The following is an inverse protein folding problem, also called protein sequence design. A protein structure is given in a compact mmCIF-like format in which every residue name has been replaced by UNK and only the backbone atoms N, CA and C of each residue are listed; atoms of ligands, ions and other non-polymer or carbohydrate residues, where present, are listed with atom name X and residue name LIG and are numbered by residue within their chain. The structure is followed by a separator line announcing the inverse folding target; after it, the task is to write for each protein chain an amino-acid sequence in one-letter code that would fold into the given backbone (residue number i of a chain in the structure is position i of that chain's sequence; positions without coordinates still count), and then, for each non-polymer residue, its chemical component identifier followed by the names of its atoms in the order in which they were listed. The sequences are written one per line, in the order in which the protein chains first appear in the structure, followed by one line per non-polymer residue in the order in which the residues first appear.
data_IF_008479227668
#
_entry.id   IF_008479227668
#
_cell.length_a   1.000
_cell.length_b   1.000
_cell.length_c   1.000
_cell.angle_alpha   90.00
_cell.angle_beta   90.00
_cell.angle_gamma   90.00
#
_symmetry.space_group_name_H-M   'P 1'
#
loop_
_entity.id
_entity.type
_entity.pdbx_description
1 polymer ?
#
# COMPACT_ATOMS: atom_id res chain seq x y z
N UNK A 1 16.35 -11.04 28.42
CA UNK A 1 15.84 -11.01 27.35
C UNK A 1 15.38 -10.09 27.20
N UNK A 2 16.18 -9.48 25.92
CA UNK A 2 15.60 -7.94 25.41
C UNK A 2 14.40 -7.71 24.70
N UNK A 3 13.74 -7.10 24.92
CA UNK A 3 12.53 -6.57 24.14
C UNK A 3 12.67 -6.22 22.33
N UNK A 4 12.33 -6.69 21.58
CA UNK A 4 12.13 -6.32 20.15
C UNK A 4 11.06 -5.33 20.21
N UNK A 5 11.51 -4.17 19.98
CA UNK A 5 10.57 -3.26 19.88
C UNK A 5 10.77 -2.74 18.46
N UNK A 6 9.35 -3.21 17.99
CA UNK A 6 9.13 -2.99 16.24
C UNK A 6 9.38 -1.44 16.34
N UNK A 7 10.22 -1.30 15.56
CA UNK A 7 10.79 0.39 15.50
C UNK A 7 10.88 0.67 13.78
N UNK A 8 9.17 0.35 13.42
CA UNK A 8 9.51 0.72 11.63
C UNK A 8 8.20 1.58 11.60
N UNK A 9 8.39 2.75 10.80
CA UNK A 9 7.19 3.60 10.95
C UNK A 9 6.12 2.61 9.80
N UNK A 10 5.87 1.78 10.21
CA UNK A 10 4.15 1.06 9.92
C UNK A 10 3.39 2.28 9.64
N UNK A 11 2.19 2.08 8.80
CA UNK A 11 0.86 2.88 8.77
C UNK A 11 -0.16 2.28 9.48
N UNK A 12 -0.25 3.42 10.62
CA UNK A 12 -1.37 3.50 12.20
C UNK A 12 -1.93 2.25 11.58
N UNK A 13 -2.88 1.99 10.40
CA UNK A 13 -3.97 0.59 10.45
C UNK A 13 -3.17 -0.63 10.40
N UNK A 14 -2.30 -0.36 10.01
CA UNK A 14 -1.20 -2.21 10.67
C UNK A 14 -1.39 -1.99 11.29
N UNK A 15 -0.74 -1.44 12.15
CA UNK A 15 -0.81 -1.58 13.88
C UNK A 15 -2.35 -2.48 14.36
N UNK A 16 -3.01 -1.88 14.22
CA UNK A 16 -4.61 -1.98 14.10
C UNK A 16 -5.04 -3.46 13.89
N UNK A 17 -4.69 -3.67 12.84
CA UNK A 17 -4.80 -4.92 11.93
C UNK A 17 -4.21 -6.52 12.72
N UNK A 18 -2.85 -6.25 13.94
CA UNK A 18 -2.15 -6.94 14.66
C UNK A 18 -2.93 -7.44 15.74
N UNK A 19 -4.06 -6.44 16.33
CA UNK A 19 -4.73 -6.38 17.74
C UNK A 19 -5.95 -7.38 17.37
N UNK A 20 -6.43 -7.58 16.16
CA UNK A 20 -7.40 -7.98 15.98
C UNK A 20 -7.74 -9.73 15.30
N UNK A 21 -7.08 -10.85 16.33
CA UNK A 21 -6.79 -12.21 16.24
C UNK A 21 -8.37 -12.79 16.68
N UNK A 22 -9.35 -12.99 16.32
CA UNK A 22 -10.50 -13.43 17.47
C UNK A 22 -11.42 -13.96 16.35
N UNK A 23 -11.42 -14.51 14.80
CA UNK A 23 -12.21 -15.29 14.55
C UNK A 23 -13.28 -14.84 13.86
N UNK A 24 -13.84 -13.17 13.92
CA UNK A 24 -14.72 -12.21 13.41
C UNK A 24 -14.39 -11.84 12.26
N UNK A 25 -15.00 -12.43 11.17
CA UNK A 25 -15.04 -10.94 9.99
C UNK A 25 -15.08 -9.69 9.82
N UNK A 26 -14.44 -8.54 10.69
CA UNK A 26 -14.55 -7.24 10.60
C UNK A 26 -14.50 -6.83 8.83
N UNK A 27 -15.91 -7.12 8.80
CA UNK A 27 -16.28 -6.73 7.16
C UNK A 27 -15.99 -5.41 6.99
N UNK A 28 -16.07 -4.33 8.30
CA UNK A 28 -15.56 -3.11 7.79
C UNK A 28 -13.94 -2.50 7.91
N UNK A 29 -13.10 -3.43 8.67
CA UNK A 29 -11.83 -3.33 8.66
C UNK A 29 -11.34 -3.65 7.00
N UNK A 30 -11.60 -4.84 6.29
CA UNK A 30 -11.17 -5.20 5.19
C UNK A 30 -11.90 -4.48 4.27
N UNK A 31 -13.24 -3.71 4.38
CA UNK A 31 -13.80 -2.70 3.41
C UNK A 31 -12.64 -1.45 3.52
N UNK A 32 -12.17 -1.27 4.33
CA UNK A 32 -11.08 -0.10 4.32
C UNK A 32 -9.59 -0.18 4.16
N UNK A 33 -9.90 -1.68 4.19
CA UNK A 33 -7.75 -1.97 3.67
C UNK A 33 -8.42 -2.12 2.09
N UNK A 34 -9.35 -2.84 1.53
CA UNK A 34 -9.36 -3.09 -0.08
C UNK A 34 -10.71 -2.59 -1.00
N UNK A 35 -10.71 -1.60 -0.99
CA UNK A 35 -12.27 -1.41 -2.04
C UNK A 35 -11.82 -1.11 -3.62
N UNK A 36 -12.48 -1.72 -3.95
CA UNK A 36 -11.80 -1.92 -5.47
C UNK A 36 -13.77 -2.03 -6.29
N UNK A 37 -13.80 -0.91 -6.85
CA UNK A 37 -14.98 -0.57 -7.55
C UNK A 37 -14.63 -0.91 -9.43
N UNK A 38 -15.41 -1.82 -10.03
CA UNK A 38 -15.18 -2.07 -11.46
C UNK A 38 -16.77 -2.40 -12.04
N UNK A 39 -16.28 -2.32 -13.23
CA UNK A 39 -17.84 -2.52 -14.27
C UNK A 39 -17.14 -2.59 -15.60
N UNK A 40 -18.14 -2.49 -16.53
CA UNK A 40 -17.51 -2.13 -17.77
C UNK A 40 -17.20 -0.85 -18.14
N UNK A 41 -16.53 -0.18 -17.22
CA UNK A 41 -16.35 1.42 -17.53
C UNK A 41 -15.11 1.72 -16.94
N UNK A 42 -14.61 2.59 -16.02
CA UNK A 42 -13.64 3.05 -15.48
C UNK A 42 -13.75 2.21 -14.05
N UNK A 43 -12.23 1.93 -13.56
CA UNK A 43 -12.21 1.16 -12.12
C UNK A 43 -11.38 2.06 -11.41
N UNK A 44 -11.76 1.87 -9.88
CA UNK A 44 -10.67 2.02 -8.83
C UNK A 44 -10.56 1.68 -7.49
N UNK A 45 -9.54 1.44 -7.08
CA UNK A 45 -8.94 0.63 -6.31
C UNK A 45 -8.52 1.74 -4.98
N UNK A 46 -9.40 1.57 -4.08
CA UNK A 46 -8.97 2.83 -2.46
C UNK A 46 -8.80 2.14 -1.50
N UNK A 47 -8.88 2.69 -0.11
CA UNK A 47 -8.23 2.21 0.74
C UNK A 47 -6.90 2.20 1.23
N UNK A 48 -6.23 1.49 1.97
CA UNK A 48 -4.78 1.72 3.26
C UNK A 48 -3.79 1.26 2.16
N UNK A 49 -4.55 -0.04 1.39
CA UNK A 49 -3.20 -1.03 0.43
C UNK A 49 -2.70 -0.41 -0.72
N UNK A 50 -3.24 0.98 -0.99
CA UNK A 50 -2.44 1.96 -2.16
C UNK A 50 -1.57 2.59 -1.27
N UNK A 51 -0.90 2.41 -0.36
CA UNK A 51 -0.21 2.93 0.87
C UNK A 51 1.11 2.36 0.65
N UNK A 52 0.51 1.29 0.19
CA UNK A 52 2.00 -0.25 0.26
C UNK A 52 2.42 -0.01 -1.04
N UNK A 53 2.21 0.57 -1.89
CA UNK A 53 2.52 0.60 -3.21
C UNK A 53 3.07 2.25 -3.49
N UNK A 54 4.32 2.38 -3.30
CA UNK A 54 4.79 4.35 -3.26
C UNK A 54 5.14 4.07 -4.95
N UNK A 55 5.33 3.23 -5.74
CA UNK A 55 4.99 3.51 -7.53
C UNK A 55 3.67 2.81 -7.84
N UNK A 56 3.46 3.09 -8.69
CA UNK A 56 2.82 2.41 -9.91
C UNK A 56 3.12 2.97 -11.04
N UNK A 57 2.44 1.49 -11.63
CA UNK A 57 2.14 2.18 -13.21
C UNK A 57 1.83 3.12 -14.01
N UNK A 58 2.51 4.09 -14.49
CA UNK A 58 1.67 5.51 -15.13
C UNK A 58 1.67 5.25 -16.53
N UNK A 59 2.06 4.47 -17.19
CA UNK A 59 2.21 4.03 -18.42
C UNK A 59 1.63 3.27 -18.88
N UNK A 60 1.10 2.66 -19.00
CA UNK A 60 0.78 1.32 -19.30
C UNK A 60 0.78 -0.06 -20.80
N UNK A 61 1.26 1.53 -21.15
CA UNK A 61 2.43 0.35 -23.05
C UNK A 61 3.94 0.46 -22.75
N UNK A 62 4.16 0.99 -21.96
CA UNK A 62 5.97 1.20 -21.48
C UNK A 62 6.02 0.80 -20.24
N UNK A 63 4.88 0.17 -19.33
CA UNK A 63 5.15 -0.02 -17.99
C UNK A 63 5.85 0.49 -16.95
N UNK A 64 6.11 2.02 -17.58
CA UNK A 64 6.67 3.02 -16.42
C UNK A 64 6.34 3.01 -14.91
N UNK A 65 7.29 3.17 -14.17
CA UNK A 65 6.47 3.84 -12.81
C UNK A 65 7.03 4.89 -12.41
N UNK A 66 5.88 5.81 -12.02
CA UNK A 66 6.13 6.48 -11.58
C UNK A 66 5.39 6.85 -9.63
N UNK A 67 5.42 7.95 -9.15
CA UNK A 67 5.28 8.09 -8.07
C UNK A 67 3.85 7.88 -7.45
N UNK A 68 2.83 7.99 -6.52
CA UNK A 68 1.39 7.29 -6.48
C UNK A 68 1.28 8.04 -6.00
N UNK A 69 0.47 8.74 -6.47
CA UNK A 69 0.02 10.33 -6.26
C UNK A 69 -1.10 10.58 -5.19
N UNK A 70 -1.29 9.14 -4.62
CA UNK A 70 -2.70 8.76 -3.77
C UNK A 70 -2.20 8.34 -2.37
N UNK A 71 -0.59 8.57 -2.33
CA UNK A 71 -0.02 7.89 -0.91
C UNK A 71 0.05 8.39 0.12
N UNK A 72 -0.05 10.02 -0.12
CA UNK A 72 -0.58 10.93 0.75
C UNK A 72 -1.86 11.18 1.88
N UNK A 73 -2.79 11.30 0.70
CA UNK A 73 -3.95 11.00 0.95
C UNK A 73 -4.96 10.61 0.77
N UNK A 74 -4.77 8.90 1.18
CA UNK A 74 -5.64 7.75 0.72
C UNK A 74 -6.37 8.14 1.64
N UNK A 75 -7.11 8.07 2.77
CA UNK A 75 -7.79 8.04 3.58
C UNK A 75 -9.22 9.44 2.92
N UNK A 76 -8.63 11.00 2.82
CA UNK A 76 -9.52 11.27 1.49
C UNK A 76 -10.47 11.23 0.62
N UNK A 77 -9.67 9.91 -0.44
CA UNK A 77 -10.02 9.30 -1.58
C UNK A 77 -10.68 8.72 -0.90
N UNK A 78 -10.41 7.64 0.06
CA UNK A 78 -11.30 6.44 0.49
C UNK A 78 -12.83 6.84 0.64
N UNK A 79 -12.55 8.11 1.82
CA UNK A 79 -13.95 8.66 2.56
C UNK A 79 -14.70 9.31 0.71
N UNK A 80 -14.09 10.10 0.28
CA UNK A 80 -14.96 10.38 -0.71
C UNK A 80 -15.01 9.72 -1.86
N UNK A 81 -14.43 8.28 -2.01
CA UNK A 81 -15.53 7.16 -3.14
C UNK A 81 -16.04 6.53 -2.12
N UNK A 82 -16.26 6.53 -1.27
CA UNK A 82 -17.52 6.04 -0.20
C UNK A 82 -18.95 6.83 -0.29
N UNK A 83 -18.59 7.90 -0.16
CA UNK A 83 -19.67 8.71 0.21
C UNK A 83 -20.17 9.30 -1.36
N UNK A 84 -19.67 8.86 -2.65
CA UNK A 84 -20.45 8.35 -3.57
C UNK A 84 -21.34 8.04 -4.03
N UNK A 85 -22.45 8.45 -3.87
CA UNK A 85 -23.22 7.06 -4.58
C UNK A 85 -24.14 7.26 -6.43
N UNK A 86 -23.39 5.62 -6.36
CA UNK A 86 -23.77 4.99 -8.03
C UNK A 86 -21.92 4.73 -8.52
N UNK A 87 -22.37 4.27 -9.59
CA UNK A 87 -20.92 4.00 -9.89
C UNK A 87 -19.75 5.34 -11.13
N UNK A 88 -18.94 4.45 -10.76
CA UNK A 88 -17.86 5.65 -11.60
C UNK A 88 -18.16 5.71 -12.68
N UNK A 89 -17.80 6.88 -13.15
CA UNK A 89 -18.59 8.10 -14.82
C UNK A 89 -16.51 7.79 -15.19
N UNK A 90 -17.02 8.12 -16.50
CA UNK A 90 -15.65 8.49 -16.93
C UNK A 90 -15.40 9.98 -16.89
N UNK A 91 -16.41 11.00 -16.58
CA UNK A 91 -16.43 12.91 -16.62
C UNK A 91 -16.30 13.02 -15.33
N UNK A 92 -15.75 11.62 -14.09
CA UNK A 92 -15.42 11.89 -12.68
C UNK A 92 -13.61 11.82 -12.70
N UNK A 93 -13.66 12.46 -12.05
CA UNK A 93 -11.80 12.27 -11.66
C UNK A 93 -11.67 10.87 -10.63
N UNK A 94 -11.05 9.96 -10.96
CA UNK A 94 -10.66 8.63 -9.91
C UNK A 94 -10.31 8.75 -8.50
N UNK A 95 -10.73 7.93 -7.61
CA UNK A 95 -10.07 8.47 -6.13
C UNK A 95 -9.16 7.28 -5.97
N UNK A 96 -9.09 6.28 -6.69
CA UNK A 96 -7.74 5.56 -6.84
C UNK A 96 -7.48 4.91 -7.90
N UNK A 97 -6.10 4.33 -7.87
CA UNK A 97 -5.89 3.74 -9.53
C UNK A 97 -6.13 2.57 -9.93
N UNK A 98 -6.83 2.59 -10.82
CA UNK A 98 -7.13 1.27 -11.36
C UNK A 98 -5.96 0.05 -10.69
N UNK A 99 -7.31 -0.98 -10.95
CA UNK A 99 -5.84 -2.37 -10.38
C UNK A 99 -4.79 -2.72 -10.99
N UNK A 100 -4.94 -2.26 -12.36
CA UNK A 100 -3.88 -2.63 -13.54
C UNK A 100 -2.88 -1.72 -13.12
N UNK A 101 -2.86 -0.61 -12.34
CA UNK A 101 -1.57 0.18 -12.20
C UNK A 101 -0.76 -0.10 -11.01
N UNK A 102 -1.46 -0.89 -10.27
CA UNK A 102 -0.42 -2.41 -9.08
C UNK A 102 -0.24 -2.74 -9.95
N UNK A 103 1.65 -2.69 -9.82
CA UNK A 103 2.08 -4.02 -10.38
C UNK A 103 2.24 -5.50 -9.86
N UNK A 104 2.59 -6.04 -10.81
CA UNK A 104 2.25 -7.38 -10.45
C UNK A 104 3.03 -8.15 -9.53
N UNK A 105 4.12 -7.75 -8.90
CA UNK A 105 5.00 -8.09 -8.34
C UNK A 105 5.75 -7.25 -7.50
N UNK A 106 6.56 -7.45 -6.83
CA UNK A 106 7.23 -6.65 -5.97
C UNK A 106 7.60 -4.98 -6.91
N UNK A 107 7.22 -3.96 -5.94
CA UNK A 107 7.36 -2.73 -6.96
C UNK A 107 8.75 -2.33 -6.23
N UNK A 108 9.52 -2.03 -7.11
CA UNK A 108 10.68 -1.76 -7.25
C UNK A 108 10.78 -0.26 -7.45
N UNK A 109 11.61 0.82 -7.27
CA UNK A 109 11.74 1.87 -7.61
C UNK A 109 13.27 2.66 -7.38
N UNK A 110 14.26 2.48 -7.98
CA UNK A 110 15.41 3.47 -7.60
C UNK A 110 15.08 4.51 -7.25
N UNK A 111 16.23 5.27 -5.71
CA UNK A 111 15.96 6.56 -5.00
C UNK A 111 17.25 6.53 -4.91
N UNK A 112 17.93 7.76 -5.43
CA UNK A 112 19.10 8.44 -4.83
C UNK A 112 18.74 9.61 -3.04
N UNK A 113 19.39 8.82 -2.34
CA UNK A 113 19.87 9.55 -1.24
C UNK A 113 20.95 10.06 -0.81
N UNK A 114 20.92 11.47 -0.71
CA UNK A 114 21.55 12.14 -0.57
C UNK A 114 21.84 12.75 1.05
N UNK A 115 22.80 12.36 1.60
CA UNK A 115 23.05 12.57 3.01
C UNK A 115 23.48 14.10 3.34
N UNK A 116 22.64 14.87 4.12
CA UNK A 116 22.62 16.29 4.43
C UNK A 116 23.86 16.42 5.31
N UNK A 117 24.32 15.63 5.92
CA UNK A 117 25.66 16.21 6.66
C UNK A 117 27.25 15.78 6.02
N UNK A 118 27.11 15.14 5.35
CA UNK A 118 28.37 14.74 4.41
C UNK A 118 28.30 14.87 2.74
N UNK A 119 26.88 15.19 2.77
CA UNK A 119 27.01 15.48 1.03
C UNK A 119 27.10 14.00 0.11
N UNK A 120 27.39 12.78 1.15
CA UNK A 120 27.63 11.55 0.34
C UNK A 120 26.12 11.21 -0.35
N UNK A 121 25.96 10.63 -1.72
CA UNK A 121 25.16 10.28 -2.46
C UNK A 121 25.04 8.47 -2.62
N UNK A 122 23.92 7.60 -2.31
CA UNK A 122 23.54 6.08 -2.32
C UNK A 122 22.56 6.20 -3.55
N UNK A 123 23.38 5.10 -4.19
CA UNK A 123 21.49 4.78 -4.95
C UNK A 123 21.36 3.68 -4.54
N UNK A 124 19.80 3.48 -4.10
CA UNK A 124 19.10 3.00 -3.28
C UNK A 124 17.69 2.51 -4.13
N UNK A 125 16.82 1.40 -3.21
CA UNK A 125 15.61 0.87 -4.01
C UNK A 125 14.87 0.80 -2.68
N UNK A 126 13.91 1.10 -3.68
CA UNK A 126 12.50 0.90 -2.55
C UNK A 126 11.77 0.14 -3.06
N UNK A 127 11.34 -0.96 -2.09
CA UNK A 127 10.90 -2.58 -2.90
C UNK A 127 9.72 -2.73 -1.90
N UNK A 128 8.65 -2.95 -2.37
CA UNK A 128 7.59 -2.74 -1.59
C UNK A 128 6.68 -4.16 -2.32
N UNK A 129 5.36 -4.71 -1.19
CA UNK A 129 5.29 -5.67 -1.83
C UNK A 129 4.37 -6.14 -0.83
N UNK A 130 3.53 -7.49 -0.76
CA UNK A 130 3.29 -8.75 0.05
C UNK A 130 4.48 -9.61 0.51
N UNK A 131 4.68 -9.66 1.53
CA UNK A 131 6.31 -10.52 2.15
C UNK A 131 5.91 -11.10 3.19
N UNK A 132 5.16 -11.48 3.30
CA UNK A 132 4.85 -12.35 4.87
C UNK A 132 3.69 -13.14 5.23
N UNK A 133 3.07 -13.96 5.66
CA UNK A 133 2.12 -14.14 7.00
C UNK A 133 2.97 -14.40 8.28
N UNK A 134 2.74 -13.77 9.09
CA UNK A 134 3.62 -13.71 10.51
C UNK A 134 2.37 -14.73 11.07
N UNK A 135 2.79 -16.07 11.89
CA UNK A 135 2.03 -17.01 12.75
C UNK A 135 2.02 -16.66 13.91
N UNK A 136 1.12 -16.29 14.88
CA UNK A 136 1.21 -16.06 16.18
C UNK A 136 1.69 -17.26 17.13
N UNK A 137 2.37 -16.82 18.36
CA UNK A 137 3.36 -18.49 18.28
C UNK A 137 2.22 -18.49 19.59
N UNK A 138 1.39 -18.51 20.10
CA UNK A 138 1.11 -18.46 21.09
C UNK A 138 -0.81 -19.18 20.61
N UNK A 139 -1.30 -18.64 19.54
CA UNK A 139 -2.54 -18.77 19.06
C UNK A 139 -2.45 -19.77 18.00
N UNK A 140 -1.36 -19.49 17.06
CA UNK A 140 -1.07 -19.77 15.45
C UNK A 140 -1.75 -19.57 14.54
N UNK A 141 -2.45 -18.46 14.96
CA UNK A 141 -3.49 -17.35 13.80
C UNK A 141 -2.08 -16.41 12.58
N UNK A 142 -2.78 -16.90 11.70
CA UNK A 142 -2.25 -16.19 10.48
C UNK A 142 -2.64 -14.64 10.30
N UNK A 143 -1.45 -13.56 10.19
CA UNK A 143 -1.83 -12.28 9.86
C UNK A 143 -0.85 -12.06 8.40
N UNK A 144 -1.44 -11.21 7.52
CA UNK A 144 -0.43 -10.80 6.79
C UNK A 144 0.16 -9.74 7.30
N UNK A 145 1.69 -10.03 6.98
CA UNK A 145 2.65 -8.94 7.12
C UNK A 145 2.91 -7.91 5.45
N UNK A 146 2.21 -6.37 5.56
CA UNK A 146 2.96 -5.61 4.59
C UNK A 146 3.69 -4.76 4.95
N UNK A 147 4.69 -4.29 4.07
CA UNK A 147 5.41 -3.33 4.11
C UNK A 147 6.39 -2.74 3.37
N UNK A 148 7.43 -1.84 3.40
CA UNK A 148 8.21 -1.60 2.62
C UNK A 148 9.64 -1.58 3.18
N UNK A 149 10.92 -2.19 2.29
CA UNK A 149 12.27 -1.84 2.68
C UNK A 149 13.03 -0.70 1.44
N UNK A 150 14.02 -0.24 2.16
CA UNK A 150 14.99 0.13 1.12
C UNK A 150 16.18 -0.65 1.68
N UNK A 151 16.51 -0.73 0.35
CA UNK A 151 17.77 -1.68 -0.47
C UNK A 151 19.03 -1.65 -0.79
N UNK A 152 20.02 -1.31 -0.86
CA UNK A 152 21.31 -0.77 -1.29
C UNK A 152 20.94 -1.18 -3.00
N UNK A 153 20.98 -0.30 -3.83
CA UNK A 153 21.45 -0.83 -5.44
C UNK A 153 22.71 -1.69 -5.59
N UNK A 154 22.73 -2.72 -6.12
CA UNK A 154 23.95 -3.74 -6.91
C UNK A 154 24.27 -2.96 -7.82
#
# INVERSE_FOLDING_TARGET
MRDARCAGKHPQPARQACRRQAGEVDIDFWRSFFRYQSGSGPSELTGWIVTLFPCLIVDWRTKALGPNKYLGNWKAHFDAANARTGWLRYDVPSEGPGIHAVPQALASAPVRCIDLLNGSKKELRFVAGMFGVAQDGDTGALSASFGWAVVGGS
#
